data_IF_486364543448
#
_entry.id   IF_486364543448
#
_cell.length_a   1.000
_cell.length_b   1.000
_cell.length_c   1.000
_cell.angle_alpha   90.00
_cell.angle_beta   90.00
_cell.angle_gamma   90.00
#
_symmetry.space_group_name_H-M   'P 1'
#
loop_
_entity.id
_entity.type
_entity.pdbx_description
1 polymer ?
#
# COMPACT_ATOMS: atom_id res chain seq x y z
N UNK A 1 -4.18 -4.71 26.32
CA UNK A 1 -5.39 -4.67 25.40
C UNK A 1 -5.27 -4.92 23.93
N UNK A 2 -6.15 -5.92 23.69
CA UNK A 2 -5.94 -6.52 22.21
C UNK A 2 -6.14 -5.32 21.11
N UNK A 3 -5.77 -4.91 20.19
CA UNK A 3 -6.23 -3.78 19.57
C UNK A 3 -7.76 -4.00 19.01
N UNK A 4 -8.24 -5.25 18.73
CA UNK A 4 -9.53 -5.61 18.43
C UNK A 4 -10.58 -5.21 19.77
N UNK A 5 -10.36 -5.10 20.64
CA UNK A 5 -11.01 -4.61 21.80
C UNK A 5 -10.68 -2.75 22.30
N UNK A 6 -9.68 -2.72 21.24
CA UNK A 6 -9.50 -1.04 21.48
C UNK A 6 -10.36 -0.43 20.44
N UNK A 7 -10.82 -0.77 19.42
CA UNK A 7 -11.64 -0.34 18.26
C UNK A 7 -12.64 0.01 18.46
N UNK A 8 -12.95 0.80 17.94
CA UNK A 8 -14.17 1.54 17.77
C UNK A 8 -15.07 0.80 16.69
N UNK A 9 -15.44 -0.19 16.78
CA UNK A 9 -16.30 -1.00 15.48
C UNK A 9 -17.50 -0.39 15.46
N UNK A 10 -17.81 0.03 13.93
CA UNK A 10 -19.45 0.31 13.77
C UNK A 10 -20.53 -0.91 13.87
N UNK A 11 -20.88 -0.92 14.47
CA UNK A 11 -21.86 -2.26 14.54
C UNK A 11 -23.19 -2.19 13.68
N UNK A 12 -23.39 -0.94 12.76
CA UNK A 12 -24.69 -1.23 12.00
C UNK A 12 -23.96 -0.67 10.54
N UNK A 13 -23.01 -1.23 10.24
CA UNK A 13 -22.77 -1.46 9.04
C UNK A 13 -23.68 -2.29 8.42
N UNK A 14 -24.27 -1.75 6.65
CA UNK A 14 -24.70 -2.65 5.88
C UNK A 14 -24.28 -2.48 4.87
N UNK A 15 -23.75 -3.29 4.41
CA UNK A 15 -22.11 -3.65 3.20
C UNK A 15 -22.91 -3.14 2.21
N UNK A 16 -22.58 -2.16 0.96
CA UNK A 16 -22.75 -1.68 -0.46
C UNK A 16 -23.06 -2.78 -1.03
N UNK A 17 -24.59 -2.60 -1.45
CA UNK A 17 -24.77 -3.93 -2.95
C UNK A 17 -23.97 -3.48 -3.92
N UNK A 18 -23.38 -4.40 -4.33
CA UNK A 18 -22.70 -3.91 -5.72
C UNK A 18 -23.55 -5.00 -6.46
N UNK A 19 -24.06 -3.73 -7.50
CA UNK A 19 -25.01 -4.64 -8.78
C UNK A 19 -24.01 -4.54 -9.90
N UNK A 20 -22.95 -3.72 -10.39
CA UNK A 20 -22.66 -4.28 -10.76
C UNK A 20 -20.48 -4.11 -10.84
N UNK A 21 -19.83 -4.33 -11.64
CA UNK A 21 -18.20 -4.01 -11.34
C UNK A 21 -18.24 -2.50 -11.44
N UNK A 22 -18.91 -1.81 -12.66
CA UNK A 22 -19.10 -0.36 -12.34
C UNK A 22 -19.16 -0.07 -11.27
N UNK A 23 -19.47 -0.46 -10.03
CA UNK A 23 -19.57 0.38 -8.83
C UNK A 23 -18.34 0.37 -7.98
N UNK A 24 -18.12 -1.03 -9.05
CA UNK A 24 -15.97 -0.68 -7.97
C UNK A 24 -15.22 -0.02 -8.80
N UNK A 25 -15.20 0.23 -10.22
CA UNK A 25 -14.65 1.73 -11.00
C UNK A 25 -15.73 1.92 -12.13
N UNK A 26 -16.43 3.10 -11.73
CA UNK A 26 -17.29 3.33 -12.45
C UNK A 26 -17.41 4.33 -13.75
N UNK A 27 -17.72 3.91 -14.82
CA UNK A 27 -17.20 4.39 -16.05
C UNK A 27 -16.92 5.56 -15.92
N UNK A 28 -17.68 6.43 -15.30
CA UNK A 28 -17.67 8.00 -15.20
C UNK A 28 -16.78 8.63 -14.35
N UNK A 29 -16.13 7.87 -13.49
CA UNK A 29 -14.73 7.72 -12.85
C UNK A 29 -13.47 8.40 -13.74
N UNK A 30 -13.70 7.20 -14.24
CA UNK A 30 -12.46 6.05 -15.43
C UNK A 30 -13.08 7.71 -16.70
N UNK A 31 -13.81 8.27 -17.54
CA UNK A 31 -13.98 9.31 -18.12
C UNK A 31 -13.32 10.60 -17.34
N UNK A 32 -13.66 10.52 -16.16
CA UNK A 32 -13.35 11.68 -15.48
C UNK A 32 -11.42 11.84 -15.52
N UNK A 33 -11.10 10.95 -15.32
CA UNK A 33 -9.59 10.52 -15.21
C UNK A 33 -9.07 10.84 -16.05
N UNK A 34 -9.57 10.73 -17.36
CA UNK A 34 -9.30 10.51 -18.76
C UNK A 34 -9.16 12.15 -19.17
N UNK A 35 -10.47 12.79 -18.92
CA UNK A 35 -10.58 13.77 -19.22
C UNK A 35 -9.60 14.80 -18.37
N UNK A 36 -9.29 14.61 -17.22
CA UNK A 36 -8.54 15.48 -16.13
C UNK A 36 -7.45 15.35 -16.58
N UNK A 37 -6.42 14.35 -17.49
CA UNK A 37 -5.75 13.94 -17.99
C UNK A 37 -4.86 14.24 -19.25
N UNK A 38 -6.31 15.05 -20.06
CA UNK A 38 -6.13 15.09 -21.16
C UNK A 38 -5.80 13.70 -22.13
N UNK A 39 -6.33 12.56 -21.84
CA UNK A 39 -5.61 11.56 -22.45
C UNK A 39 -6.86 11.44 -23.46
N UNK A 40 -8.09 12.55 -23.37
CA UNK A 40 -8.94 11.83 -24.19
C UNK A 40 -8.62 11.46 -25.79
N UNK A 41 -9.60 10.46 -25.97
CA UNK A 41 -9.80 9.44 -27.40
C UNK A 41 -10.22 10.35 -28.25
N UNK A 42 -9.92 10.68 -28.98
CA UNK A 42 -11.24 11.62 -30.33
C UNK A 42 -11.63 10.47 -31.05
N UNK A 43 -11.06 8.87 -31.48
CA UNK A 43 -11.58 8.01 -32.10
C UNK A 43 -11.65 6.87 -31.34
N UNK A 44 -13.00 6.66 -31.16
CA UNK A 44 -13.37 4.98 -31.03
C UNK A 44 -12.46 3.94 -31.46
N UNK A 45 -11.30 3.90 -31.25
CA UNK A 45 -10.54 2.61 -31.65
C UNK A 45 -10.35 1.16 -31.32
N UNK A 46 -10.32 0.33 -31.36
CA UNK A 46 -10.39 -1.15 -30.80
C UNK A 46 -9.83 -1.59 -29.25
N UNK A 47 -8.56 -0.38 -28.99
CA UNK A 47 -8.11 -0.37 -27.84
C UNK A 47 -8.38 1.48 -27.16
N UNK A 48 -9.44 1.14 -26.69
CA UNK A 48 -10.15 2.66 -25.87
C UNK A 48 -9.46 2.65 -24.77
N UNK A 49 -9.08 4.05 -24.25
CA UNK A 49 -8.66 4.79 -23.20
C UNK A 49 -9.01 3.89 -21.77
N UNK A 50 -10.61 3.76 -21.98
CA UNK A 50 -11.40 2.91 -20.98
C UNK A 50 -10.49 1.79 -20.87
N UNK A 51 -10.60 0.51 -21.99
CA UNK A 51 -10.52 -0.40 -21.61
C UNK A 51 -8.63 -0.76 -20.99
N UNK A 52 -8.38 0.58 -21.19
CA UNK A 52 -6.41 0.75 -20.95
C UNK A 52 -6.36 0.70 -19.10
N UNK A 53 -7.33 0.79 -18.21
CA UNK A 53 -7.37 1.22 -17.28
C UNK A 53 -7.80 -0.14 -16.52
N UNK A 54 -8.45 -1.36 -17.24
CA UNK A 54 -8.87 -2.63 -16.74
C UNK A 54 -7.90 -3.19 -17.20
N UNK A 55 -6.93 -2.48 -18.96
CA UNK A 55 -5.27 -4.03 -18.97
C UNK A 55 -4.53 -3.55 -18.10
N UNK A 56 -3.99 -2.18 -17.45
CA UNK A 56 -3.08 -2.03 -16.64
C UNK A 56 -3.41 -2.43 -15.12
N UNK A 57 -4.81 -2.30 -14.67
CA UNK A 57 -5.19 -2.96 -13.36
C UNK A 57 -4.94 -4.84 -13.41
N UNK A 58 -5.49 -5.46 -14.97
CA UNK A 58 -5.23 -6.95 -15.16
C UNK A 58 -3.93 -6.92 -15.09
N UNK A 59 -2.89 -6.39 -15.27
CA UNK A 59 -1.40 -7.14 -15.31
C UNK A 59 -0.93 -7.24 -13.87
N UNK A 60 -1.71 -6.95 -12.89
CA UNK A 60 -1.74 -7.03 -11.61
C UNK A 60 -2.55 -8.30 -11.26
N UNK A 61 -3.76 -8.16 -11.37
CA UNK A 61 -4.92 -9.43 -11.40
C UNK A 61 -4.53 -10.43 -11.77
N UNK A 62 -3.67 -10.57 -13.18
CA UNK A 62 -3.96 -11.89 -13.99
C UNK A 62 -2.18 -12.01 -14.36
N UNK A 63 -1.31 -11.79 -13.42
CA UNK A 63 -0.08 -11.67 -13.47
C UNK A 63 1.02 -12.85 -14.34
N UNK A 64 0.30 -14.29 -14.34
CA UNK A 64 0.32 -15.34 -15.44
C UNK A 64 -0.08 -15.14 -16.80
N UNK A 65 -0.78 -13.81 -16.90
CA UNK A 65 -1.36 -14.00 -19.04
C UNK A 65 -0.32 -13.16 -19.81
N UNK A 66 -0.11 -13.46 -20.50
CA UNK A 66 0.44 -11.86 -21.25
C UNK A 66 -0.72 -10.92 -21.79
N UNK A 67 0.10 -9.95 -21.93
CA UNK A 67 -0.50 -8.53 -22.57
C UNK A 67 -1.78 -8.90 -23.36
N UNK A 68 -1.52 -9.77 -24.13
CA UNK A 68 -2.28 -10.23 -25.82
C UNK A 68 -3.23 -11.31 -24.92
N UNK A 69 -3.30 -11.93 -24.07
CA UNK A 69 -4.32 -12.61 -23.50
C UNK A 69 -5.19 -11.82 -22.92
N UNK A 70 -4.81 -10.97 -21.36
CA UNK A 70 -5.43 -9.76 -21.02
C UNK A 70 -6.41 -9.65 -21.94
N UNK A 71 -5.43 -8.51 -22.85
CA UNK A 71 -6.25 -7.78 -23.97
C UNK A 71 -7.48 -8.50 -24.29
N UNK A 72 -7.31 -10.11 -24.99
CA UNK A 72 -8.05 -11.05 -25.11
C UNK A 72 -9.39 -11.15 -24.35
N UNK A 73 -8.96 -11.41 -23.12
CA UNK A 73 -10.44 -11.57 -22.09
C UNK A 73 -10.87 -10.35 -22.21
N UNK A 74 -10.33 -8.90 -22.15
CA UNK A 74 -11.17 -7.83 -22.20
C UNK A 74 -11.69 -7.73 -23.71
N UNK A 75 -11.31 -8.31 -24.92
CA UNK A 75 -11.99 -8.07 -25.76
C UNK A 75 -13.62 -8.79 -25.78
N UNK A 76 -13.74 -10.07 -24.90
CA UNK A 76 -14.80 -10.88 -24.89
C UNK A 76 -15.93 -9.77 -24.19
N UNK A 77 -15.32 -8.79 -23.47
CA UNK A 77 -16.27 -7.96 -22.60
C UNK A 77 -16.96 -7.16 -23.46
N UNK A 78 -16.37 -6.32 -24.30
CA UNK A 78 -16.38 -5.50 -25.66
C UNK A 78 -16.89 -6.33 -27.16
N UNK A 79 -17.49 -6.80 -27.64
CA UNK A 79 -18.14 -7.66 -28.47
C UNK A 79 -17.48 -6.90 -29.99
N UNK A 80 -16.12 -7.09 -30.80
CA UNK A 80 -16.41 -6.57 -32.12
C UNK A 80 -16.20 -7.69 -33.15
N UNK A 81 -15.96 -7.41 -34.54
CA UNK A 81 -15.71 -8.69 -35.10
C UNK A 81 -14.83 -8.97 -35.49
N UNK A 82 -13.33 -8.51 -34.70
CA UNK A 82 -11.99 -8.87 -34.75
C UNK A 82 -11.41 -9.52 -33.81
N UNK A 83 -11.29 -10.58 -33.55
CA UNK A 83 -10.98 -11.03 -32.32
C UNK A 83 -9.22 -10.79 -31.66
N UNK A 84 -8.31 -10.29 -32.37
CA UNK A 84 -7.15 -9.99 -32.38
C UNK A 84 -5.77 -8.62 -32.29
N UNK A 85 -5.74 -8.41 -31.17
CA UNK A 85 -4.91 -7.35 -31.12
C UNK A 85 -3.55 -7.53 -31.25
N UNK A 86 -2.71 -7.26 -32.18
CA UNK A 86 -1.38 -7.06 -32.25
C UNK A 86 -0.91 -7.04 -31.09
N UNK A 87 0.18 -7.36 -30.42
CA UNK A 87 0.94 -7.25 -29.36
C UNK A 87 1.79 -5.74 -29.03
N UNK A 88 1.73 -5.21 -30.18
CA UNK A 88 2.82 -3.96 -30.42
C UNK A 88 2.03 -2.55 -30.25
N UNK A 89 0.40 -3.24 -30.86
CA UNK A 89 -0.64 -2.25 -30.37
C UNK A 89 -1.23 -2.20 -28.90
N UNK A 90 -0.88 -3.04 -28.20
CA UNK A 90 -0.97 -2.85 -26.80
C UNK A 90 -0.11 -2.42 -25.95
N UNK A 91 1.08 -2.29 -26.56
CA UNK A 91 2.67 -1.15 -25.72
C UNK A 91 2.34 -0.15 -26.79
N UNK A 92 1.66 0.63 -27.80
CA UNK A 92 1.75 1.58 -28.04
C UNK A 92 0.29 2.27 -27.34
N UNK A 93 -0.64 1.44 -27.23
CA UNK A 93 -1.67 1.93 -26.44
C UNK A 93 -1.42 2.42 -24.69
N UNK A 94 -0.59 1.68 -24.25
CA UNK A 94 -0.02 1.85 -22.64
C UNK A 94 0.78 3.18 -23.01
N UNK A 95 1.82 3.46 -23.86
CA UNK A 95 2.05 4.74 -23.98
C UNK A 95 1.58 6.29 -24.31
N UNK A 96 0.78 5.73 -25.21
CA UNK A 96 -0.72 6.72 -24.88
C UNK A 96 -1.44 7.28 -23.79
N UNK A 97 -1.70 6.34 -23.17
CA UNK A 97 -2.18 5.93 -22.03
C UNK A 97 -1.58 6.92 -20.46
N UNK A 98 -0.46 6.48 -20.89
CA UNK A 98 0.39 7.48 -19.66
C UNK A 98 0.53 6.70 -18.61
N UNK A 99 1.17 7.23 -17.31
CA UNK A 99 0.96 6.86 -15.97
C UNK A 99 0.63 7.47 -14.97
N UNK A 100 -0.38 8.44 -15.38
CA UNK A 100 -1.21 9.95 -15.07
C UNK A 100 -2.62 9.70 -15.11
N UNK A 101 -3.17 9.10 -15.90
CA UNK A 101 -4.99 8.23 -15.64
C UNK A 101 -4.87 7.37 -14.70
N UNK A 102 -3.79 6.30 -14.68
CA UNK A 102 -3.64 4.93 -13.38
C UNK A 102 -3.47 5.57 -12.08
N UNK A 103 -2.26 6.82 -12.38
CA UNK A 103 -2.30 7.29 -10.93
C UNK A 103 -3.85 7.96 -10.37
N UNK A 104 -4.25 8.87 -11.10
CA UNK A 104 -5.08 9.68 -10.47
C UNK A 104 -6.50 8.83 -10.04
N UNK A 105 -6.73 7.58 -11.07
CA UNK A 105 -7.67 6.54 -10.98
C UNK A 105 -7.23 5.71 -9.05
N UNK A 106 -6.23 5.34 -9.02
CA UNK A 106 -5.81 5.28 -7.73
C UNK A 106 -6.37 6.46 -6.77
N UNK A 107 -5.75 7.81 -7.08
CA UNK A 107 -6.10 8.83 -5.66
C UNK A 107 -7.39 8.67 -5.63
N UNK A 108 -8.39 9.19 -6.80
CA UNK A 108 -9.66 9.12 -6.38
C UNK A 108 -10.62 8.25 -6.14
N UNK A 109 -10.29 6.75 -6.52
CA UNK A 109 -10.29 5.48 -6.09
C UNK A 109 -10.20 5.31 -4.39
N UNK A 110 -9.54 5.49 -4.15
CA UNK A 110 -8.64 5.54 -2.52
C UNK A 110 -9.90 6.13 -2.15
N UNK A 111 -9.61 7.41 -1.80
CA UNK A 111 -10.71 8.39 -1.28
C UNK A 111 -12.07 8.08 -1.11
N UNK A 112 -12.46 8.03 -2.38
CA UNK A 112 -14.13 7.22 -2.50
C UNK A 112 -14.19 6.06 -1.44
N UNK A 113 -13.26 4.77 -1.53
CA UNK A 113 -13.39 3.34 -0.75
C UNK A 113 -12.88 3.53 1.00
N UNK A 114 -12.04 4.90 0.69
CA UNK A 114 -11.90 5.06 2.22
C UNK A 114 -13.33 5.59 2.81
N UNK A 115 -13.79 6.23 2.44
CA UNK A 115 -15.58 7.51 2.77
C UNK A 115 -16.14 6.18 2.86
N UNK A 116 -16.39 4.83 1.97
CA UNK A 116 -17.44 4.20 1.88
C UNK A 116 -17.07 2.85 2.67
N UNK A 117 -16.00 3.13 3.01
CA UNK A 117 -15.21 1.97 4.60
C UNK A 117 -15.43 2.75 5.49
N UNK A 118 -16.34 1.91 6.71
CA UNK A 118 -16.46 1.96 7.83
C UNK A 118 -14.79 1.36 8.76
N UNK A 119 -14.29 2.86 8.72
CA UNK A 119 -13.10 2.11 9.26
C UNK A 119 -12.44 2.27 10.72
N UNK A 120 -12.09 0.89 11.15
CA UNK A 120 -12.00 1.17 13.12
C UNK A 120 -11.04 1.70 13.31
N UNK A 121 -11.29 2.86 14.68
CA UNK A 121 -11.15 3.66 15.08
C UNK A 121 -10.40 3.29 16.82
N UNK A 122 -9.63 3.37 16.90
CA UNK A 122 -8.70 3.84 18.59
C UNK A 122 -8.66 4.98 18.60
N UNK A 123 -9.15 5.58 20.16
CA UNK A 123 -9.57 6.61 20.83
C UNK A 123 -10.00 7.59 19.60
N UNK A 124 -10.43 6.96 18.39
CA UNK A 124 -10.52 8.59 17.77
C UNK A 124 -10.04 8.87 16.68
N UNK A 125 -9.05 7.66 16.82
CA UNK A 125 -7.58 8.06 15.91
C UNK A 125 -7.52 6.48 14.34
N UNK A 126 -7.57 6.93 13.57
CA UNK A 126 -7.73 6.27 12.47
C UNK A 126 -6.07 5.88 12.31
N UNK A 127 -5.60 4.58 12.69
CA UNK A 127 -4.46 4.04 12.55
C UNK A 127 -3.98 3.49 11.16
N UNK A 128 -2.65 3.80 10.83
CA UNK A 128 -2.19 4.01 9.71
C UNK A 128 -0.59 3.63 9.99
N UNK A 129 -0.01 3.34 8.66
CA UNK A 129 1.10 2.66 8.92
C UNK A 129 1.91 3.01 7.90
N UNK A 130 3.04 3.21 7.76
CA UNK A 130 4.17 3.80 6.76
C UNK A 130 5.64 2.85 6.30
N UNK A 131 5.66 2.33 5.31
CA UNK A 131 6.64 1.36 5.15
C UNK A 131 7.26 1.79 3.59
N UNK A 132 8.52 1.30 3.38
CA UNK A 132 9.13 1.25 2.02
C UNK A 132 9.06 -0.19 1.81
N UNK A 133 9.60 -0.58 0.27
CA UNK A 133 10.02 -1.67 -0.40
C UNK A 133 10.35 -1.47 -1.96
N UNK A 134 10.76 -2.45 -2.47
CA UNK A 134 11.75 -2.18 -3.61
C UNK A 134 11.36 -3.21 -4.38
N UNK A 135 10.97 -3.03 -5.74
CA UNK A 135 11.14 -3.69 -6.86
C UNK A 135 11.47 -3.94 -8.31
N UNK A 136 11.80 -4.92 -8.26
CA UNK A 136 13.15 -5.03 -9.73
C UNK A 136 12.28 -4.54 -10.96
N UNK A 137 13.16 -4.24 -11.49
CA UNK A 137 12.43 -3.69 -13.38
C UNK A 137 13.59 -4.59 -14.30
N UNK A 138 12.94 -4.85 -15.48
CA UNK A 138 13.89 -5.47 -16.14
C UNK A 138 15.09 -4.78 -16.36
N UNK A 139 15.95 -5.97 -16.75
CA UNK A 139 17.47 -5.31 -17.01
C UNK A 139 17.46 -4.59 -18.45
N UNK A 140 16.99 -3.08 -18.75
CA UNK A 140 17.41 -2.67 -19.87
C UNK A 140 17.90 -1.23 -19.67
N UNK A 141 18.46 -0.43 -20.55
CA UNK A 141 19.83 0.78 -20.41
C UNK A 141 18.84 1.60 -19.96
N UNK A 142 17.52 1.87 -20.45
CA UNK A 142 16.42 3.20 -20.13
C UNK A 142 16.02 2.62 -18.51
N UNK A 143 15.56 1.37 -18.24
CA UNK A 143 15.35 1.33 -17.09
C UNK A 143 16.43 1.45 -15.62
N UNK A 144 17.65 0.60 -16.25
CA UNK A 144 18.62 0.99 -15.68
C UNK A 144 19.16 2.75 -14.96
N UNK A 145 18.90 3.39 -16.39
CA UNK A 145 19.64 4.64 -16.63
C UNK A 145 18.26 5.37 -15.21
N UNK A 146 17.11 5.44 -15.35
CA UNK A 146 16.28 6.07 -14.69
C UNK A 146 16.21 5.87 -13.50
N UNK A 147 16.09 3.96 -12.70
CA UNK A 147 16.12 3.75 -11.44
C UNK A 147 17.45 3.33 -10.89
N UNK A 148 18.69 3.26 -11.33
CA UNK A 148 19.62 2.70 -10.55
C UNK A 148 19.44 1.70 -10.12
N UNK A 149 20.54 1.21 -9.13
CA UNK A 149 20.71 -0.21 -8.57
C UNK A 149 21.23 -0.23 -7.27
N UNK A 150 20.95 -0.78 -6.14
CA UNK A 150 21.26 -0.70 -4.34
C UNK A 150 22.43 -1.06 -5.00
N UNK A 151 23.72 -0.31 -4.03
CA UNK A 151 25.02 -1.06 -4.31
C UNK A 151 25.24 -0.64 -2.56
N UNK A 152 25.78 -2.35 -2.23
CA UNK A 152 26.13 -2.62 -0.45
C UNK A 152 27.78 -2.73 -0.95
N UNK A 153 28.70 -2.26 0.30
CA UNK A 153 30.24 -2.46 0.26
C UNK A 153 30.54 -3.81 -0.67
N UNK A 154 29.74 -4.98 -0.28
CA UNK A 154 29.89 -6.46 -0.83
C UNK A 154 29.30 -7.06 -2.32
N UNK A 155 27.78 -5.60 -2.31
CA UNK A 155 26.80 -6.28 -3.74
C UNK A 155 26.42 -5.18 -4.26
N UNK A 156 26.55 -5.10 -5.59
CA UNK A 156 25.50 -4.67 -6.82
C UNK A 156 24.21 -5.37 -6.58
N UNK A 157 23.11 -5.00 -7.03
CA UNK A 157 22.01 -5.46 -7.45
C UNK A 157 22.15 -6.14 -8.63
N UNK A 158 21.67 -7.14 -9.09
CA UNK A 158 21.66 -7.70 -10.45
C UNK A 158 20.78 -6.97 -11.61
N UNK A 159 19.53 -6.20 -11.00
CA UNK A 159 18.49 -5.08 -11.37
C UNK A 159 18.43 -4.22 -11.28
N UNK A 160 18.01 -3.27 -11.91
CA UNK A 160 17.37 -2.09 -11.64
C UNK A 160 16.46 -1.76 -10.71
N UNK A 161 16.04 -0.81 -9.65
CA UNK A 161 15.23 -0.83 -9.00
C UNK A 161 14.58 0.36 -8.74
N UNK A 162 13.32 0.40 -8.56
CA UNK A 162 11.90 1.20 -8.22
C UNK A 162 11.73 1.05 -6.72
N UNK A 163 12.18 1.95 -5.32
CA UNK A 163 11.83 2.28 -4.18
C UNK A 163 10.46 3.02 -4.19
N UNK A 164 9.16 2.31 -3.28
CA UNK A 164 8.13 2.43 -3.13
C UNK A 164 7.93 2.58 -1.81
N UNK A 165 7.70 3.78 -1.33
CA UNK A 165 6.67 3.70 0.30
C UNK A 165 5.18 4.03 -0.26
N UNK A 166 4.53 2.97 0.58
CA UNK A 166 2.86 3.34 1.11
C UNK A 166 2.43 4.27 2.54
N UNK A 167 1.16 4.66 2.40
CA UNK A 167 0.61 4.51 3.88
C UNK A 167 -0.70 3.79 3.76
N UNK A 168 -0.40 2.80 4.90
CA UNK A 168 -1.71 1.82 4.93
C UNK A 168 -2.81 2.18 5.63
N UNK A 169 -4.13 1.70 5.99
CA UNK A 169 -4.93 1.91 7.06
C UNK A 169 -4.50 0.28 7.37
N UNK A 170 -4.26 0.03 8.63
CA UNK A 170 -3.92 -0.91 9.24
C UNK A 170 -5.10 -2.16 9.46
N UNK A 171 -6.47 -1.60 9.43
CA UNK A 171 -7.53 -2.55 9.86
C UNK A 171 -7.89 -3.23 8.43
N UNK A 172 -8.40 -2.24 7.55
CA UNK A 172 -8.56 -2.71 6.08
C UNK A 172 -7.45 -3.64 5.39
N UNK A 173 -6.18 -2.70 5.83
CA UNK A 173 -4.77 -2.68 4.40
C UNK A 173 -5.13 -1.66 2.89
N UNK A 174 -6.51 -1.22 3.20
CA UNK A 174 -6.18 0.35 2.46
C UNK A 174 -5.21 0.91 2.24
N UNK A 175 -4.68 1.25 0.99
CA UNK A 175 -3.65 2.20 0.58
C UNK A 175 -4.15 3.51 0.46
N UNK A 176 -3.66 4.07 1.70
CA UNK A 176 -4.11 5.65 0.95
C UNK A 176 -3.27 6.83 0.56
N UNK A 177 -2.17 5.90 0.54
CA UNK A 177 -0.99 6.62 -0.64
C UNK A 177 0.10 5.79 -0.98
N UNK A 178 0.79 6.11 -2.05
CA UNK A 178 1.72 5.73 -2.28
C UNK A 178 2.89 6.60 -3.02
N UNK A 179 4.09 6.30 -3.26
CA UNK A 179 5.08 7.43 -3.54
C UNK A 179 6.14 6.57 -4.57
N UNK A 180 6.94 6.40 -5.70
CA UNK A 180 7.85 5.61 -5.58
C UNK A 180 9.00 6.45 -6.61
N UNK A 181 9.88 6.10 -6.86
CA UNK A 181 11.00 6.81 -7.26
C UNK A 181 12.18 5.71 -7.46
N UNK A 182 13.26 6.41 -8.07
CA UNK A 182 14.84 5.75 -8.10
C UNK A 182 15.25 5.51 -6.83
N UNK A 183 15.66 3.80 -6.60
CA UNK A 183 16.65 3.77 -5.43
C UNK A 183 18.09 4.44 -5.31
N UNK A 184 18.61 5.55 -5.90
CA UNK A 184 19.57 5.84 -5.80
C UNK A 184 19.36 7.89 -5.60
N UNK A 185 18.04 8.21 -6.04
CA UNK A 185 17.43 9.67 -6.36
C UNK A 185 16.98 10.12 -5.20
N UNK A 186 15.89 9.14 -4.77
CA UNK A 186 15.34 9.40 -3.27
C UNK A 186 15.68 8.65 -2.28
N UNK A 187 15.85 8.80 -0.67
CA UNK A 187 15.30 8.19 0.44
C UNK A 187 14.06 7.65 0.66
N UNK A 188 13.79 6.74 1.94
CA UNK A 188 12.15 6.72 2.17
C UNK A 188 11.41 7.88 2.38
N UNK A 189 12.86 9.09 3.45
CA UNK A 189 11.98 9.70 4.25
C UNK A 189 11.14 10.87 2.70
N UNK A 190 12.25 10.76 1.83
CA UNK A 190 11.45 11.69 0.92
C UNK A 190 10.23 11.21 0.23
N UNK A 191 10.60 10.27 0.00
CA UNK A 191 9.08 9.40 -0.61
C UNK A 191 8.17 9.49 0.79
N UNK A 192 7.91 9.33 1.57
CA UNK A 192 7.12 9.43 2.40
C UNK A 192 6.60 11.02 3.22
N UNK A 193 7.66 11.82 2.84
CA UNK A 193 7.06 13.15 2.90
C UNK A 193 5.97 13.75 1.34
N UNK A 194 5.81 12.57 1.03
CA UNK A 194 4.66 12.89 -0.91
C UNK A 194 3.66 12.33 -0.38
N UNK A 195 3.54 11.72 0.64
CA UNK A 195 2.40 11.07 1.36
C UNK A 195 1.53 12.27 2.36
N UNK A 196 2.50 13.29 2.63
CA UNK A 196 1.74 13.81 3.94
C UNK A 196 0.30 14.91 3.20
N UNK A 197 0.05 14.90 2.14
CA UNK A 197 -1.34 15.36 1.91
C UNK A 197 -2.18 14.64 1.93
N UNK A 198 -2.17 12.87 1.37
CA UNK A 198 -3.15 12.17 1.63
C UNK A 198 -3.30 11.52 3.11
N UNK A 199 -2.45 12.06 3.92
CA UNK A 199 -2.72 11.86 5.46
C UNK A 199 -4.39 12.03 5.99
N UNK A 200 -4.87 11.31 6.21
CA UNK A 200 -6.24 12.19 6.85
C UNK A 200 -5.97 12.83 8.29
N UNK A 201 -6.73 13.37 8.71
CA UNK A 201 -6.62 14.25 9.85
C UNK A 201 -7.42 13.05 11.20
N UNK A 202 -6.98 13.59 12.16
CA UNK A 202 -7.49 12.48 13.36
C UNK A 202 -6.57 11.03 13.41
N UNK A 203 -5.52 11.02 13.15
CA UNK A 203 -4.89 9.57 12.76
C UNK A 203 -3.27 9.71 13.18
N UNK A 204 -3.51 8.48 13.67
CA UNK A 204 -1.93 7.99 14.18
C UNK A 204 -1.23 6.67 12.92
N UNK A 205 0.05 7.26 13.18
CA UNK A 205 0.56 6.70 12.38
C UNK A 205 1.92 5.96 12.38
N UNK A 206 1.80 4.91 12.21
CA UNK A 206 3.26 4.15 12.61
C UNK A 206 4.28 3.95 11.65
N UNK A 207 5.28 4.47 12.21
CA UNK A 207 6.53 4.33 11.40
C UNK A 207 7.70 3.53 12.03
N UNK A 208 8.15 3.15 10.65
CA UNK A 208 10.02 2.13 11.34
C UNK A 208 10.77 3.02 11.55
N UNK A 209 12.05 2.41 12.06
CA UNK A 209 13.16 2.92 12.49
C UNK A 209 13.68 3.91 11.30
N UNK A 210 13.73 3.50 10.35
CA UNK A 210 14.41 4.18 8.98
C UNK A 210 13.75 5.54 8.88
N UNK A 211 12.41 5.57 9.33
CA UNK A 211 11.82 6.92 8.88
C UNK A 211 12.30 7.80 10.08
N UNK A 212 12.97 7.76 10.87
CA UNK A 212 13.47 8.63 12.36
C UNK A 212 13.70 9.91 11.31
N UNK A 213 13.34 10.88 11.06
CA UNK A 213 13.47 11.68 10.97
C UNK A 213 13.05 13.00 11.14
N UNK A 214 13.32 13.76 12.23
CA UNK A 214 12.70 14.63 12.96
C UNK A 214 12.16 16.03 11.91
N UNK A 215 12.56 16.12 10.77
CA UNK A 215 11.99 17.36 9.69
C UNK A 215 10.71 16.98 9.29
N UNK A 216 10.87 15.41 8.98
CA UNK A 216 9.38 14.91 8.58
C UNK A 216 8.12 14.52 9.36
N UNK A 217 8.93 14.57 10.65
CA UNK A 217 7.93 14.07 11.86
C UNK A 217 7.35 15.22 12.45
N UNK A 218 8.02 16.59 12.12
CA UNK A 218 7.35 17.88 12.15
C UNK A 218 6.61 18.26 11.09
N UNK A 219 6.24 18.00 9.96
CA UNK A 219 5.97 18.20 8.68
C UNK A 219 4.67 17.50 9.34
N UNK A 220 5.05 15.96 9.19
CA UNK A 220 3.83 15.01 9.43
C UNK A 220 2.95 15.75 10.20
N UNK A 221 3.12 16.01 11.63
CA UNK A 221 2.31 16.57 12.67
C UNK A 221 1.93 17.77 11.89
N UNK A 222 2.33 18.42 11.61
CA UNK A 222 2.24 20.26 11.16
C UNK A 222 1.18 20.05 10.31
N UNK A 223 1.11 19.01 9.79
CA UNK A 223 0.17 19.27 8.02
C UNK A 223 -1.27 19.13 8.31
N UNK A 224 -2.19 18.67 9.53
CA UNK A 224 -3.21 18.51 9.97
C UNK A 224 -3.43 18.37 11.14
N UNK A 225 -4.92 18.13 11.14
CA UNK A 225 -5.77 18.45 12.88
C UNK A 225 -5.63 17.13 13.43
N UNK A 226 -4.90 16.85 14.89
CA UNK A 226 -4.68 15.43 15.69
C UNK A 226 -3.90 14.66 14.60
N UNK A 227 -2.94 14.70 13.64
CA UNK A 227 -2.12 13.79 12.90
C UNK A 227 -0.84 13.16 14.14
N UNK A 228 -1.13 12.06 14.59
CA UNK A 228 -0.05 11.53 15.41
C UNK A 228 0.71 10.86 14.41
N UNK A 229 2.17 10.57 15.47
CA UNK A 229 3.35 9.60 14.41
C UNK A 229 3.61 8.87 15.91
N UNK A 230 4.57 7.69 15.59
CA UNK A 230 4.53 6.83 16.61
C UNK A 230 6.27 5.99 15.52
N UNK A 231 7.07 5.61 16.80
CA UNK A 231 8.31 4.73 15.63
C UNK A 231 9.36 4.74 16.88
N UNK A 232 10.28 3.62 16.97
CA UNK A 232 11.21 3.49 17.74
C UNK A 232 12.31 4.59 17.60
N UNK A 233 12.82 5.10 19.00
CA UNK A 233 13.74 5.52 19.19
C UNK A 233 15.09 5.25 18.41
N UNK A 234 15.80 6.13 17.95
CA UNK A 234 16.95 5.90 16.97
C UNK A 234 17.69 5.88 18.74
N UNK A 235 19.35 4.20 18.06
CA UNK A 235 20.13 4.32 18.69
C UNK A 235 21.05 5.46 19.04
N UNK A 236 21.75 6.14 19.79
CA UNK A 236 22.32 7.73 19.97
C UNK A 236 21.34 8.48 19.50
N UNK A 237 20.36 8.45 19.55
CA UNK A 237 19.04 9.71 19.62
C UNK A 237 19.67 10.50 20.87
N UNK A 238 19.75 12.22 20.46
CA UNK A 238 20.01 13.11 21.74
C UNK A 238 18.46 14.08 21.71
N UNK A 239 18.56 13.81 23.35
CA UNK A 239 16.65 14.38 23.86
C UNK A 239 16.92 15.27 24.78
N UNK A 240 16.78 16.17 25.53
CA UNK A 240 16.61 16.68 26.49
C UNK A 240 15.01 16.23 27.38
N UNK A 241 15.01 15.40 28.62
CA UNK A 241 14.03 15.42 29.21
C UNK A 241 13.25 16.86 30.10
N UNK A 242 12.30 16.86 29.25
CA UNK A 242 11.62 18.28 30.19
C UNK A 242 11.00 17.99 31.31
N UNK A 243 10.39 16.97 31.50
CA UNK A 243 9.57 16.09 32.33
C UNK A 243 9.32 14.68 32.41
N UNK A 244 9.58 14.07 33.68
CA UNK A 244 9.25 12.52 34.09
C UNK A 244 7.49 12.53 34.09
N UNK A 245 6.89 11.56 33.48
CA UNK A 245 5.45 10.93 33.69
C UNK A 245 5.26 10.17 34.78
N UNK A 246 6.54 9.23 35.46
CA UNK A 246 6.46 8.14 35.64
C UNK A 246 6.74 7.01 35.02
N UNK A 247 6.77 5.96 35.40
CA UNK A 247 6.55 4.67 34.74
C UNK A 247 7.49 4.36 33.58
N UNK A 248 8.68 4.69 33.39
CA UNK A 248 9.13 4.65 32.82
C UNK A 248 8.92 5.93 31.27
N UNK A 249 8.46 6.73 31.17
CA UNK A 249 7.84 7.90 30.63
C UNK A 249 7.98 9.09 30.99
N UNK A 250 8.44 10.08 29.90
CA UNK A 250 8.82 11.67 30.12
C UNK A 250 8.11 11.92 28.51
N UNK A 251 8.41 13.44 28.70
CA UNK A 251 8.23 14.14 27.99
C UNK A 251 9.90 14.86 27.63
N UNK A 252 10.02 14.73 26.25
CA UNK A 252 11.50 14.93 25.96
C UNK A 252 11.51 15.61 24.47
N UNK A 253 12.07 16.94 24.49
CA UNK A 253 12.54 17.47 23.99
C UNK A 253 13.66 17.39 22.49
N UNK A 254 13.46 17.06 21.45
CA UNK A 254 14.74 16.83 20.17
C UNK A 254 14.85 18.02 19.51
N UNK A 255 15.81 17.81 19.35
CA UNK A 255 17.14 19.42 18.65
C UNK A 255 16.62 19.06 16.85
N UNK A 256 16.54 19.56 16.32
CA UNK A 256 16.67 19.61 14.74
C UNK A 256 17.56 20.25 14.40
N UNK A 257 18.68 19.17 13.51
CA UNK A 257 20.02 19.65 13.29
C UNK A 257 19.83 20.78 12.02
N UNK A 258 20.98 21.85 11.71
CA UNK A 258 20.85 22.76 10.35
C UNK A 258 20.43 22.49 9.46
N UNK A 259 20.84 21.17 9.08
CA UNK A 259 20.50 20.07 7.62
C UNK A 259 18.86 19.74 7.69
N UNK A 260 18.49 19.75 8.76
CA UNK A 260 17.18 18.79 8.91
C UNK A 260 16.06 20.41 8.49
N UNK A 261 16.84 21.64 9.31
CA UNK A 261 16.14 22.60 9.29
C UNK A 261 16.29 23.33 7.52
N UNK A 262 17.18 23.21 7.37
CA UNK A 262 17.26 23.52 5.56
C UNK A 262 16.52 23.18 4.31
N UNK A 263 16.83 21.43 4.49
CA UNK A 263 15.81 20.71 4.12
C UNK A 263 14.11 20.63 4.15
N UNK A 264 13.52 21.02 5.64
CA UNK A 264 12.44 21.08 6.21
C UNK A 264 12.08 22.81 6.32
N UNK A 265 11.56 23.48 5.36
CA UNK A 265 11.49 24.95 5.57
C UNK A 265 10.50 25.43 6.54
N UNK A 266 10.20 25.74 7.72
CA UNK A 266 9.56 26.28 8.56
C UNK A 266 9.32 25.33 9.40
N UNK A 267 10.01 24.67 9.91
CA UNK A 267 9.99 23.35 10.34
C UNK A 267 10.40 24.03 12.24
N UNK A 268 9.90 23.62 13.01
CA UNK A 268 10.60 24.37 14.13
C UNK A 268 11.86 23.93 14.57
N UNK A 269 13.00 24.89 15.50
CA UNK A 269 13.99 23.97 16.67
C UNK A 269 14.23 22.97 17.13
N UNK A 270 12.55 22.87 18.02
CA UNK A 270 12.49 21.60 18.31
C UNK A 270 11.10 20.73 18.14
N UNK A 271 11.48 19.58 18.66
CA UNK A 271 10.35 18.73 18.56
C UNK A 271 10.00 18.18 19.96
N UNK A 272 9.06 18.48 20.45
CA UNK A 272 8.08 17.79 21.57
C UNK A 272 7.70 16.59 21.31
N UNK A 273 8.45 15.51 22.31
CA UNK A 273 7.76 14.27 21.60
C UNK A 273 7.16 13.50 23.26
N UNK A 274 6.63 12.51 23.46
CA UNK A 274 6.52 11.57 24.48
C UNK A 274 7.35 10.18 24.55
N UNK A 275 8.63 9.75 25.32
CA UNK A 275 9.18 8.89 25.22
C UNK A 275 8.94 7.85 26.02
N UNK A 276 8.31 6.58 25.83
CA UNK A 276 8.05 5.50 26.68
C UNK A 276 8.56 4.71 26.70
N UNK A 277 9.34 3.77 27.94
CA UNK A 277 10.37 2.65 28.02
C UNK A 277 9.46 1.72 28.61
N UNK A 278 9.74 0.50 27.51
CA UNK A 278 9.38 -1.02 28.02
C UNK A 278 10.26 -1.97 28.43
N UNK A 279 10.48 -2.94 29.16
CA UNK A 279 11.35 -3.83 29.03
C UNK A 279 10.47 -5.02 28.30
N UNK A 280 11.04 -5.63 27.28
CA UNK A 280 10.23 -7.03 26.41
C UNK A 280 11.64 -7.97 26.22
N UNK A 281 11.13 -9.07 26.66
CA UNK A 281 12.51 -10.68 27.00
C UNK A 281 13.64 -9.60 27.46
N UNK A 282 13.84 -9.23 27.97
CA UNK A 282 15.07 -8.67 28.78
C UNK A 282 15.89 -7.76 28.05
N UNK A 283 14.76 -6.87 27.05
CA UNK A 283 15.59 -5.72 26.41
C UNK A 283 14.28 -4.83 26.36
N UNK A 284 14.95 -3.24 26.57
CA UNK A 284 14.51 -2.38 26.75
C UNK A 284 14.02 -1.42 25.58
N UNK A 285 12.95 -1.69 24.94
CA UNK A 285 12.24 -1.08 23.83
C UNK A 285 11.99 0.39 24.29
N UNK A 286 12.65 1.23 23.27
CA UNK A 286 12.57 2.59 23.49
C UNK A 286 11.43 3.16 22.34
N UNK A 287 9.92 3.75 22.09
CA UNK A 287 9.02 4.18 21.62
C UNK A 287 9.12 5.97 21.52
N UNK A 288 8.57 6.27 20.55
CA UNK A 288 8.68 8.08 20.64
C UNK A 288 7.64 8.08 19.94
N UNK A 289 6.39 9.37 20.19
CA UNK A 289 5.38 9.35 19.57
C UNK A 289 5.00 10.71 20.25
N UNK A 290 4.16 11.40 19.03
CA UNK A 290 3.90 12.89 19.44
C UNK A 290 2.44 12.75 20.02
N UNK A 291 2.14 11.51 20.72
CA UNK A 291 0.98 11.35 21.61
C UNK A 291 1.43 11.85 23.46
N UNK A 292 1.60 12.95 23.37
CA UNK A 292 2.00 13.74 24.47
C UNK A 292 1.18 13.43 26.39
N UNK A 293 -0.43 13.44 25.79
CA UNK A 293 -1.19 13.14 27.14
C UNK A 293 -1.09 11.33 27.69
N UNK A 294 -0.35 11.18 28.71
CA UNK A 294 -1.06 10.23 29.02
C UNK A 294 -1.88 9.04 29.89
N UNK A 295 -2.89 10.68 29.83
CA UNK A 295 -4.17 9.72 30.25
C UNK A 295 -5.03 9.99 28.96
N UNK A 296 -5.32 10.44 28.27
CA UNK A 296 -5.37 10.37 26.85
C UNK A 296 -5.30 9.18 25.97
N UNK A 297 -4.16 8.64 26.14
CA UNK A 297 -3.12 7.91 25.79
C UNK A 297 -2.21 6.52 26.53
N UNK A 298 -3.30 5.93 27.60
CA UNK A 298 -1.95 4.90 28.59
C UNK A 298 -0.91 4.24 27.83
N UNK A 299 -0.17 4.29 28.27
CA UNK A 299 1.41 3.61 27.90
C UNK A 299 0.85 2.13 27.44
N UNK A 300 0.36 1.26 28.38
CA UNK A 300 -0.04 0.00 27.41
C UNK A 300 -0.65 -0.06 26.48
N UNK A 301 -1.28 0.38 25.70
CA UNK A 301 -1.94 0.62 24.76
C UNK A 301 -1.17 1.04 23.63
N UNK A 302 -0.33 2.27 24.14
CA UNK A 302 0.63 3.04 23.05
C UNK A 302 1.23 1.73 22.36
N UNK A 303 2.21 0.94 23.93
CA UNK A 303 2.91 0.14 23.25
C UNK A 303 2.37 -1.19 22.29
N UNK A 304 1.12 -1.51 23.14
CA UNK A 304 0.60 -3.02 21.56
C UNK A 304 0.51 -2.27 20.18
N UNK A 305 0.05 -1.22 20.27
CA UNK A 305 -0.45 -0.39 18.96
C UNK A 305 0.85 -0.45 18.06
N UNK A 306 1.70 -0.27 18.43
CA UNK A 306 3.46 -0.37 17.94
C UNK A 306 3.95 -1.83 16.93
N UNK A 307 3.03 -2.75 17.77
CA UNK A 307 2.84 -4.21 16.89
C UNK A 307 2.25 -4.22 15.85
N UNK A 308 1.31 -3.36 15.38
CA UNK A 308 0.59 -3.86 14.53
C UNK A 308 1.56 -3.01 13.16
N UNK A 309 2.38 -2.25 13.43
CA UNK A 309 2.75 -1.73 12.30
C UNK A 309 3.69 -2.72 11.34
N UNK A 310 3.71 -4.27 11.83
CA UNK A 310 4.23 -5.22 10.78
C UNK A 310 2.74 -5.56 9.51
N UNK A 311 1.38 -4.90 9.84
CA UNK A 311 0.37 -4.96 8.85
C UNK A 311 1.04 -4.66 7.74
N UNK A 312 1.55 -3.81 8.03
CA UNK A 312 2.23 -3.11 6.29
C UNK A 312 2.96 -4.33 5.69
N UNK A 313 3.96 -4.61 6.21
CA UNK A 313 4.69 -5.21 5.72
C UNK A 313 3.93 -6.83 4.99
N UNK A 314 2.99 -7.35 5.87
CA UNK A 314 2.17 -8.31 5.47
C UNK A 314 1.33 -7.04 4.05
N UNK A 315 1.10 -6.82 3.88
CA UNK A 315 0.22 -5.71 2.71
C UNK A 315 1.56 -5.82 1.77
N UNK A 316 2.58 -5.87 2.03
CA UNK A 316 3.71 -5.48 0.89
C UNK A 316 3.92 -7.32 0.43
N UNK A 317 3.61 -8.25 1.55
CA UNK A 317 3.81 -9.48 1.56
C UNK A 317 2.34 -10.16 0.30
N UNK A 318 1.41 -9.67 0.60
CA UNK A 318 0.19 -9.82 -0.41
C UNK A 318 0.13 -9.84 -1.91
N UNK A 319 1.07 -8.12 -1.62
CA UNK A 319 0.94 -7.68 -3.43
C UNK A 319 2.34 -8.59 -4.00
N UNK A 320 3.03 -9.15 -3.56
CA UNK A 320 5.08 -9.56 -4.05
C UNK A 320 4.32 -10.76 -4.51
N UNK A 321 3.77 -12.10 -3.13
CA UNK A 321 3.64 -13.43 -3.35
C UNK A 321 2.41 -13.77 -3.94
N UNK A 322 1.04 -13.01 -3.45
CA UNK A 322 0.01 -13.19 -3.75
C UNK A 322 -0.47 -12.58 -4.60
N UNK A 323 -0.64 -11.11 -4.99
CA UNK A 323 -1.01 -10.77 -6.10
C UNK A 323 -0.47 -10.90 -7.64
N UNK A 324 0.86 -10.54 -7.70
CA UNK A 324 1.94 -10.93 -8.64
C UNK A 324 2.55 -12.46 -8.55
N UNK A 325 2.19 -13.47 -7.41
CA UNK A 325 2.90 -14.74 -7.43
C UNK A 325 4.19 -14.73 -7.72
N UNK A 326 4.77 -14.46 -6.64
CA UNK A 326 6.43 -14.11 -6.83
C UNK A 326 6.81 -13.97 -7.96
N UNK A 327 6.78 -13.02 -9.08
CA UNK A 327 7.09 -12.59 -10.02
C UNK A 327 7.81 -11.15 -9.44
N UNK A 328 8.82 -10.97 -8.69
CA UNK A 328 9.77 -10.33 -8.15
C UNK A 328 9.64 -9.19 -9.11
N UNK A 329 10.15 -9.13 -10.69
CA UNK A 329 10.41 -8.61 -11.21
C UNK A 329 9.46 -7.90 -12.02
N UNK A 330 8.61 -6.94 -12.32
CA UNK A 330 8.13 -6.39 -13.02
C UNK A 330 8.10 -6.41 -14.58
N UNK A 331 6.98 -6.35 -15.37
CA UNK A 331 7.40 -6.80 -16.81
C UNK A 331 7.80 -5.76 -17.88
N UNK A 332 7.56 -4.08 -17.34
CA UNK A 332 7.60 -2.82 -18.38
C UNK A 332 9.58 -2.38 -18.21
N UNK A 333 9.42 -3.02 -19.82
CA UNK A 333 10.79 -2.39 -19.65
C UNK A 333 11.20 -1.31 -20.38
N UNK A 334 10.45 -0.24 -20.10
CA UNK A 334 10.60 1.57 -19.97
C UNK A 334 9.87 2.07 -18.81
N UNK A 335 11.09 2.87 -18.05
CA UNK A 335 10.58 3.70 -17.37
C UNK A 335 8.94 4.29 -16.75
N UNK A 336 8.97 4.76 -18.39
CA UNK A 336 7.23 5.60 -17.86
C UNK A 336 5.96 4.41 -17.56
N UNK A 337 6.17 3.27 -18.27
CA UNK A 337 5.37 2.11 -18.58
C UNK A 337 5.70 1.19 -16.77
N UNK A 338 6.28 1.28 -16.45
CA UNK A 338 7.41 0.95 -15.06
C UNK A 338 6.39 1.41 -13.65
N UNK A 339 6.88 2.55 -13.93
CA UNK A 339 5.55 3.82 -13.14
C UNK A 339 4.24 3.57 -13.30
N UNK A 340 3.99 3.14 -14.68
CA UNK A 340 2.31 3.35 -14.65
C UNK A 340 1.69 1.82 -14.78
N UNK A 341 2.95 0.73 -14.68
CA UNK A 341 2.81 -0.65 -14.34
C UNK A 341 2.34 -0.91 -12.42
N UNK A 342 3.17 0.08 -11.89
CA UNK A 342 3.32 0.38 -10.16
C UNK A 342 2.15 0.52 -9.66
N UNK A 343 1.38 1.76 -10.41
CA UNK A 343 -0.21 2.58 -10.21
C UNK A 343 -1.41 1.59 -10.29
N UNK A 344 -0.91 0.90 -11.48
CA UNK A 344 -1.76 -0.76 -11.64
C UNK A 344 -1.40 -1.57 -10.49
N UNK A 345 -0.61 -2.22 -10.06
CA UNK A 345 -0.29 -3.10 -8.78
C UNK A 345 -1.18 -2.41 -7.56
N UNK A 346 -0.84 -1.06 -7.41
CA UNK A 346 -1.34 -0.34 -6.01
C UNK A 346 -2.83 -0.34 -5.80
N UNK A 347 -3.85 -0.41 -7.36
CA UNK A 347 -5.19 -0.15 -7.35
C UNK A 347 -5.61 -1.48 -7.58
N UNK A 348 -4.80 -2.16 -8.48
CA UNK A 348 -5.45 -3.81 -8.13
C UNK A 348 -5.49 -4.27 -6.69
N UNK A 349 -4.55 -3.97 -5.81
CA UNK A 349 -3.99 -4.56 -4.47
C UNK A 349 -5.85 -3.58 -3.80
N UNK A 350 -5.65 -2.54 -3.72
CA UNK A 350 -6.86 -1.69 -3.08
C UNK A 350 -8.38 -2.14 -3.97
N UNK A 351 -8.49 -2.62 -5.19
CA UNK A 351 -9.27 -2.99 -5.67
C UNK A 351 -10.14 -4.32 -4.66
N UNK A 352 -8.98 -5.05 -4.38
CA UNK A 352 -9.12 -6.44 -3.80
C UNK A 352 -9.29 -6.45 -2.01
N UNK A 353 -8.82 -5.54 -1.83
CA UNK A 353 -8.70 -5.22 -0.25
C UNK A 353 -9.99 -4.33 0.23
N UNK A 354 -10.62 -3.52 -0.93
CA UNK A 354 -12.05 -2.81 -0.44
C UNK A 354 -13.16 -3.97 -0.46
N UNK A 355 -13.27 -4.97 -1.76
CA UNK A 355 -13.99 -5.80 -2.03
C UNK A 355 -13.65 -6.81 -0.29
N UNK A 356 -12.77 -7.42 -0.16
CA UNK A 356 -12.23 -7.89 1.56
C UNK A 356 -13.13 -7.31 2.45
N UNK A 357 -12.95 -6.05 2.32
CA UNK A 357 -13.49 -5.07 3.73
C UNK A 357 -14.71 -5.50 3.99
N UNK A 358 -15.60 -4.72 2.29
CA UNK A 358 -17.17 -5.44 2.78
C UNK A 358 -17.13 -6.89 3.17
N UNK A 359 -17.03 -7.75 2.68
CA UNK A 359 -17.05 -9.33 3.00
C UNK A 359 -16.66 -9.22 4.73
N UNK A 360 -15.98 -8.80 4.86
CA UNK A 360 -15.23 -8.86 6.38
C UNK A 360 -16.63 -8.21 7.26
N UNK A 361 -16.93 -6.86 6.89
CA UNK A 361 -17.68 -6.12 7.34
C UNK A 361 -19.15 -7.11 7.68
N UNK A 362 -19.76 -7.48 6.42
CA UNK A 362 -20.64 -8.53 6.30
C UNK A 362 -20.88 -9.26 7.59
N UNK A 363 -19.88 -9.95 8.24
CA UNK A 363 -19.83 -10.94 9.08
C UNK A 363 -19.57 -10.23 10.47
N UNK A 364 -20.37 -10.23 11.51
CA UNK A 364 -20.04 -10.16 12.92
C UNK A 364 -18.74 -9.99 13.45
N UNK A 365 -18.24 -8.60 13.96
CA UNK A 365 -16.86 -9.32 14.70
C UNK A 365 -15.71 -9.62 13.79
N UNK A 366 -15.58 -8.94 12.93
CA UNK A 366 -14.71 -9.80 11.81
C UNK A 366 -13.77 -8.44 11.23
N UNK A 367 -12.55 -8.09 11.31
CA UNK A 367 -11.90 -7.28 10.84
C UNK A 367 -11.52 -7.55 9.94
N UNK A 368 -11.23 -6.48 8.96
CA UNK A 368 -10.51 -7.15 6.86
C UNK A 368 -9.20 -7.46 7.19
N UNK A 369 -8.41 -6.75 8.48
CA UNK A 369 -6.94 -8.20 8.31
C UNK A 369 -7.16 -8.96 9.01
N UNK A 370 -8.40 -10.33 9.24
CA UNK A 370 -8.53 -11.45 9.65
C UNK A 370 -9.16 -12.22 7.75
N UNK A 371 -9.20 -11.49 6.89
CA UNK A 371 -9.73 -12.21 5.64
C UNK A 371 -8.47 -12.72 5.33
N UNK A 372 -8.31 -13.86 4.62
CA UNK A 372 -7.30 -14.61 3.93
C UNK A 372 -6.65 -13.99 2.35
N UNK A 373 -6.23 -12.85 2.47
CA UNK A 373 -5.83 -12.32 0.97
C UNK A 373 -5.51 -13.64 0.02
N UNK A 374 -4.74 -14.37 0.00
CA UNK A 374 -4.78 -15.28 -1.14
C UNK A 374 -6.11 -16.14 -1.15
N UNK A 375 -6.59 -16.97 -0.77
CA UNK A 375 -7.97 -16.96 -0.81
C UNK A 375 -8.71 -16.54 -1.45
N UNK A 376 -9.02 -15.12 -1.25
CA UNK A 376 -9.62 -13.65 -1.42
C UNK A 376 -9.66 -13.60 -2.48
N UNK A 377 -8.22 -13.12 -2.85
CA UNK A 377 -7.50 -12.80 -4.48
C UNK A 377 -8.01 -13.68 -5.35
N UNK A 378 -7.80 -15.00 -4.69
CA UNK A 378 -7.86 -16.29 -6.16
C UNK A 378 -9.38 -16.53 -6.39
N UNK A 379 -10.07 -16.60 -5.13
CA UNK A 379 -11.62 -16.16 -5.50
C UNK A 379 -12.03 -15.38 -6.55
N UNK A 380 -12.20 -13.92 -5.66
CA UNK A 380 -12.27 -12.95 -6.54
C UNK A 380 -12.20 -12.94 -8.01
N UNK A 381 -10.56 -13.52 -8.02
CA UNK A 381 -10.38 -13.57 -9.56
C UNK A 381 -10.74 -14.06 -10.71
N UNK A 382 -11.12 -15.60 -10.31
CA UNK A 382 -11.67 -15.95 -11.01
C UNK A 382 -13.63 -15.89 -11.29
N UNK A 383 -14.07 -15.04 -10.30
CA UNK A 383 -15.57 -14.71 -10.67
C UNK A 383 -15.01 -13.03 -11.41
N UNK A 384 -13.76 -12.31 -11.32
CA UNK A 384 -14.18 -11.36 -12.02
C UNK A 384 -13.77 -11.78 -13.80
N UNK A 385 -13.21 -13.33 -13.76
CA UNK A 385 -12.75 -13.66 -14.88
C UNK A 385 -14.17 -14.51 -15.83
N UNK A 386 -14.87 -14.62 -15.14
CA UNK A 386 -16.38 -15.33 -15.31
C UNK A 386 -17.46 -13.78 -15.97
N UNK A 387 -17.47 -12.62 -15.37
CA UNK A 387 -17.95 -11.71 -15.52
C UNK A 387 -18.47 -11.47 -17.01
N UNK A 388 -17.36 -11.42 -17.80
CA UNK A 388 -17.59 -11.11 -18.71
C UNK A 388 -18.69 -11.64 -20.34
N UNK A 389 -18.78 -12.97 -19.78
CA UNK A 389 -19.64 -13.76 -20.47
C UNK A 389 -21.16 -13.68 -19.81
N UNK A 390 -21.23 -13.22 -18.56
CA UNK A 390 -22.65 -13.26 -17.84
C UNK A 390 -23.64 -11.95 -18.70
N UNK A 391 -24.86 -12.09 -18.98
CA UNK A 391 -25.77 -11.29 -18.77
C UNK A 391 -25.99 -10.51 -17.54
N UNK A 392 -25.74 -8.71 -17.41
CA UNK A 392 -26.31 -7.95 -16.69
C UNK A 392 -26.88 -8.07 -15.64
N UNK A 393 -28.01 -8.42 -15.85
CA UNK A 393 -28.95 -8.87 -14.56
C UNK A 393 -28.83 -10.28 -13.88
N UNK A 394 -27.75 -10.44 -14.50
CA UNK A 394 -27.17 -11.97 -13.46
C UNK A 394 -26.23 -11.67 -12.51
N UNK A 395 -25.42 -10.29 -12.65
CA UNK A 395 -24.37 -9.84 -11.80
C UNK A 395 -24.35 -9.72 -10.10
N UNK A 396 -25.41 -8.82 -9.93
CA UNK A 396 -26.06 -9.31 -8.53
C UNK A 396 -26.05 -10.13 -8.14
N UNK A 397 -26.43 -11.27 -8.08
CA UNK A 397 -26.53 -12.17 -7.92
C UNK A 397 -25.36 -13.09 -7.53
N UNK A 398 -24.16 -12.88 -8.82
CA UNK A 398 -22.71 -13.43 -8.72
C UNK A 398 -22.42 -12.09 -7.46
N UNK A 399 -22.75 -11.32 -7.41
CA UNK A 399 -21.78 -10.40 -6.54
C UNK A 399 -22.15 -11.11 -4.95
N UNK A 400 -23.68 -11.21 -4.89
CA UNK A 400 -24.35 -11.92 -3.56
C UNK A 400 -23.34 -13.24 -3.07
N UNK A 401 -23.23 -14.33 -4.31
CA UNK A 401 -22.37 -15.60 -4.10
C UNK A 401 -21.23 -15.33 -3.16
N UNK A 402 -20.54 -14.49 -4.05
CA UNK A 402 -19.26 -13.65 -3.72
C UNK A 402 -19.26 -13.27 -2.03
N UNK A 403 -19.61 -12.53 -1.73
CA UNK A 403 -20.48 -11.54 -0.01
C UNK A 403 -20.48 -13.12 0.54
N UNK A 404 -21.58 -14.62 0.20
CA UNK A 404 -21.66 -15.26 0.79
C UNK A 404 -20.37 -16.14 1.42
N UNK A 405 -19.47 -15.89 0.58
CA UNK A 405 -18.27 -17.11 0.84
C UNK A 405 -17.40 -16.28 1.87
N UNK A 406 -17.50 -15.46 2.26
CA UNK A 406 -16.95 -14.61 3.03
C UNK A 406 -16.59 -15.34 4.26
N UNK A 407 -17.47 -16.02 5.41
CA UNK A 407 -17.46 -16.96 6.34
C UNK A 407 -15.99 -17.80 6.10
N UNK A 408 -16.12 -19.02 4.89
CA UNK A 408 -14.67 -19.27 4.40
C UNK A 408 -13.43 -18.39 4.18
N UNK A 409 -13.32 -17.41 4.27
CA UNK A 409 -12.20 -16.49 3.84
C UNK A 409 -11.79 -16.12 4.93
N UNK A 410 -12.19 -16.34 6.58
CA UNK A 410 -11.56 -15.91 7.32
C UNK A 410 -10.79 -16.49 8.34
N UNK A 411 -9.56 -16.21 8.13
CA UNK A 411 -8.24 -16.79 9.14
C UNK A 411 -8.82 -17.39 10.10
N UNK A 412 -8.26 -18.61 10.45
CA UNK A 412 -8.25 -19.25 11.73
C UNK A 412 -7.53 -18.24 12.99
N UNK A 413 -7.93 -18.68 13.92
CA UNK A 413 -7.09 -17.74 15.04
C UNK A 413 -5.49 -18.67 15.07
N UNK A 414 -4.43 -17.45 14.91
CA UNK A 414 -3.41 -17.56 14.88
C UNK A 414 -2.78 -18.43 16.10
N UNK A 415 -1.87 -19.67 15.77
CA UNK A 415 -1.70 -19.94 17.03
C UNK A 415 -0.68 -20.10 17.38
N UNK A 416 -0.31 -19.42 19.04
CA UNK A 416 1.11 -18.81 19.58
C UNK A 416 2.17 -20.11 18.96
N UNK A 417 3.22 -19.86 18.41
CA UNK A 417 4.07 -20.39 18.05
C UNK A 417 5.75 -20.72 19.06
N UNK A 418 5.68 -21.30 19.89
CA UNK A 418 6.63 -21.15 21.16
C UNK A 418 7.87 -21.94 20.69
N UNK A 419 8.15 -22.36 19.36
CA UNK A 419 9.00 -22.84 18.64
C UNK A 419 9.88 -21.84 17.60
N UNK A 420 11.26 -21.78 17.91
CA UNK A 420 11.64 -20.19 16.37
C UNK A 420 12.15 -21.12 15.46
N UNK A 421 11.67 -20.81 14.53
CA UNK A 421 12.04 -21.47 13.09
C UNK A 421 13.40 -21.19 12.29
N UNK A 422 13.96 -22.45 12.58
CA UNK A 422 15.30 -22.17 11.73
C UNK A 422 14.98 -21.74 10.49
N UNK A 423 15.48 -20.72 9.96
CA UNK A 423 15.82 -19.96 8.52
C UNK A 423 16.33 -20.82 7.28
N UNK A 424 15.43 -21.50 7.05
CA UNK A 424 16.35 -21.97 5.84
C UNK A 424 17.07 -21.40 4.67
N UNK A 425 18.21 -20.78 4.48
CA UNK A 425 18.92 -20.42 3.41
C UNK A 425 18.60 -21.14 2.49
N UNK A 426 17.48 -20.30 1.51
CA UNK A 426 17.11 -21.42 0.04
C UNK A 426 18.64 -21.10 -1.06
N UNK A 427 19.34 -22.38 -1.26
CA UNK A 427 20.23 -21.75 -2.09
C UNK A 427 20.11 -21.25 -3.35
N UNK A 428 20.96 -20.40 -4.00
CA UNK A 428 20.39 -19.24 -4.72
C UNK A 428 20.24 -19.89 -6.04
N UNK A 429 19.61 -19.66 -6.48
CA UNK A 429 19.62 -20.66 -7.99
C UNK A 429 20.79 -20.63 -9.48
N UNK A 430 20.98 -19.18 -9.17
CA UNK A 430 21.83 -19.08 -10.26
C UNK A 430 23.05 -18.55 -9.54
N UNK A 431 24.53 -18.57 -9.99
CA UNK A 431 25.80 -18.37 -9.36
C UNK A 431 25.79 -16.47 -9.78
N UNK A 432 26.11 -16.10 -8.68
CA UNK A 432 26.36 -14.54 -8.58
C UNK A 432 28.02 -14.79 -9.54
N UNK A 433 27.33 -13.36 -10.83
CA UNK A 433 28.20 -12.84 -11.65
C UNK A 433 29.50 -12.45 -11.14
N UNK A 434 30.70 -12.55 -10.85
CA UNK A 434 32.01 -12.38 -10.54
C UNK A 434 31.63 -10.59 -10.81
N UNK A 435 32.29 -9.72 -9.94
CA UNK A 435 32.50 -8.50 -10.05
C UNK A 435 33.44 -7.94 -11.35
N UNK A 436 32.90 -7.43 -12.43
CA UNK A 436 32.97 -6.38 -13.23
C UNK A 436 34.47 -6.49 -13.07
N UNK A 437 35.44 -6.40 -13.43
CA UNK A 437 36.77 -5.79 -12.99
C UNK A 437 37.03 -4.78 -13.88
N UNK A 438 37.17 -3.71 -13.22
CA UNK A 438 37.47 -2.15 -13.86
C UNK A 438 38.83 -2.77 -14.87
#
# INVERSE_FOLDING_TARGET
MLLSQALDIVHNFTPQEFSTLSDLLSPELIDECLADTGTVTLRKRRLSMEMMVWAVTGMALFRSHSMTQLVSHLDILLPGKRPFVAPSAVVQARQRFGEDVIRLMFEKTQRLWFEKTPLSHWNGLTLMAVDGTVWRTPDTPENDAAFGRTANINKCSEWPQVRMVCQMEVTSHLLSAAAFDSVSAAGEADLAAQLIPQTPDHSLTLFDKGFYALGLLHAWQSAGTERHWMLPLRKGAQYRIVRSLGAGQALVELQLSPQAKKKWQGAADTLTARLISKELNGKTVQILTSMCDPLRYPKADVVDLYGHRWEIEHGFREMKQHLLNNELTLRSKKPELVRQELWGVVLAYNLLRFMMAQMAYSLKGVEPYQMSFKQSALYLRSHLSLLPGISPGKIPRIMEEVMAMAPGLVLPERRVRHYPRAVKKKPQRYPLRPPLRS
#
